data_IF_423404949862
#
_entry.id   IF_423404949862
#
_cell.length_a   1.000
_cell.length_b   1.000
_cell.length_c   1.000
_cell.angle_alpha   90.00
_cell.angle_beta   90.00
_cell.angle_gamma   90.00
#
_symmetry.space_group_name_H-M   'P 1'
#
loop_
_entity.id
_entity.type
_entity.pdbx_description
1 polymer ?
#
# COMPACT_ATOMS: atom_id res chain seq x y z
N UNK A 1 -12.52 -3.39 4.19
CA UNK A 1 -11.35 -1.87 3.63
C UNK A 1 -10.42 -1.91 4.57
N UNK A 2 -9.13 -1.98 4.37
CA UNK A 2 -8.23 -1.85 5.64
C UNK A 2 -7.36 -0.57 5.08
N UNK A 3 -6.94 0.05 6.22
CA UNK A 3 -6.28 1.18 5.88
C UNK A 3 -4.90 1.01 7.56
N UNK A 4 -4.18 2.28 6.80
CA UNK A 4 -2.56 1.99 7.70
C UNK A 4 -2.98 2.22 8.85
N UNK A 5 -4.09 2.39 9.87
CA UNK A 5 -4.43 2.05 11.01
C UNK A 5 -4.24 0.61 11.65
N UNK A 6 -4.50 -0.28 10.34
CA UNK A 6 -4.09 -1.44 11.11
C UNK A 6 -3.01 -2.13 10.54
N UNK A 7 -2.17 -1.26 10.18
CA UNK A 7 -0.96 -1.31 10.43
C UNK A 7 0.15 -1.01 11.28
N UNK A 8 0.24 0.18 11.45
CA UNK A 8 0.40 0.93 12.35
C UNK A 8 0.43 0.20 13.91
N UNK A 9 -1.18 -0.99 14.19
CA UNK A 9 -1.55 -1.21 15.19
C UNK A 9 0.00 -2.88 15.69
N UNK A 10 0.59 -3.33 14.32
CA UNK A 10 1.20 -3.90 14.20
C UNK A 10 2.92 -3.25 14.79
N UNK A 11 3.22 -2.01 14.89
CA UNK A 11 4.30 -1.46 14.79
C UNK A 11 4.98 -1.06 13.29
N UNK A 12 4.07 -0.74 12.55
CA UNK A 12 4.36 -0.82 11.34
C UNK A 12 4.57 1.15 11.48
N UNK A 13 5.53 1.49 10.13
CA UNK A 13 6.09 3.22 10.22
C UNK A 13 4.48 3.85 9.53
N UNK A 14 4.31 4.87 9.96
CA UNK A 14 3.21 5.95 9.10
C UNK A 14 3.91 6.10 7.49
N UNK A 15 2.99 6.19 7.17
CA UNK A 15 3.27 6.63 5.60
C UNK A 15 4.05 7.53 5.75
N UNK A 16 4.04 8.59 6.61
CA UNK A 16 5.04 10.13 6.75
C UNK A 16 6.84 9.26 7.31
N UNK A 17 6.85 8.52 8.03
CA UNK A 17 7.90 7.87 8.49
C UNK A 17 8.41 7.56 7.98
N UNK A 18 7.82 6.58 7.06
CA UNK A 18 8.26 5.50 6.14
C UNK A 18 9.04 6.81 5.17
N UNK A 19 8.52 7.83 4.69
CA UNK A 19 8.84 8.53 3.13
C UNK A 19 10.64 9.36 4.16
N UNK A 20 10.34 9.67 5.40
CA UNK A 20 11.20 10.25 6.32
C UNK A 20 12.50 9.44 6.20
N UNK A 21 12.31 8.21 6.54
CA UNK A 21 13.23 7.33 6.90
C UNK A 21 13.88 6.84 5.45
N UNK A 22 13.22 6.93 4.65
CA UNK A 22 14.31 6.50 3.35
C UNK A 22 14.74 7.63 2.39
N UNK A 23 14.14 9.13 2.54
CA UNK A 23 15.02 10.27 2.97
C UNK A 23 15.92 9.99 3.19
N UNK A 24 16.43 9.76 4.54
CA UNK A 24 17.34 9.75 5.22
C UNK A 24 18.59 8.57 4.25
N UNK A 25 18.36 8.09 4.37
CA UNK A 25 18.77 6.91 3.22
C UNK A 25 19.38 7.29 1.88
N UNK A 26 18.15 7.77 1.30
CA UNK A 26 18.83 8.58 -0.20
C UNK A 26 19.80 9.71 0.20
N UNK A 27 19.67 10.67 1.22
CA UNK A 27 21.00 11.55 1.37
C UNK A 27 22.53 11.16 1.50
N UNK A 28 22.09 9.81 2.02
CA UNK A 28 23.58 8.68 2.60
C UNK A 28 24.39 8.51 0.97
N UNK A 29 23.60 8.41 0.04
CA UNK A 29 24.19 7.51 -1.51
C UNK A 29 24.76 8.33 -2.19
N UNK A 30 26.10 8.00 -2.44
CA UNK A 30 27.20 8.85 -3.03
C UNK A 30 26.56 8.66 -4.57
N UNK A 31 26.10 9.59 -5.88
CA UNK A 31 26.75 9.54 -7.02
C UNK A 31 26.04 10.30 -7.45
N UNK A 32 27.19 11.45 -8.51
CA UNK A 32 27.26 12.37 -8.69
C UNK A 32 25.78 13.28 -9.57
N UNK A 33 25.08 12.22 -9.99
CA UNK A 33 23.86 12.62 -10.96
C UNK A 33 22.73 12.92 -9.88
N UNK A 34 22.93 11.80 -8.51
CA UNK A 34 22.02 12.28 -7.58
C UNK A 34 22.63 12.99 -6.44
N UNK A 35 23.72 13.56 -6.88
CA UNK A 35 23.77 14.81 -5.91
C UNK A 35 23.71 15.93 -6.41
N UNK A 36 23.82 16.34 -7.49
CA UNK A 36 23.24 17.39 -8.17
C UNK A 36 21.78 17.63 -8.09
N UNK A 37 20.99 16.09 -7.91
CA UNK A 37 19.55 16.54 -7.66
C UNK A 37 19.09 16.74 -6.85
N UNK A 38 19.86 16.24 -5.79
CA UNK A 38 19.76 16.96 -4.65
C UNK A 38 19.70 18.20 -3.90
N UNK A 39 20.87 18.89 -4.24
CA UNK A 39 21.01 20.25 -3.96
C UNK A 39 19.92 20.69 -4.99
N UNK A 40 19.72 20.67 -6.19
CA UNK A 40 18.42 21.41 -6.94
C UNK A 40 17.06 21.42 -6.32
N UNK A 41 16.56 20.44 -5.51
CA UNK A 41 16.00 19.88 -4.89
C UNK A 41 15.75 20.67 -3.54
N UNK A 42 17.01 20.87 -2.70
CA UNK A 42 17.21 21.05 -1.25
C UNK A 42 15.61 22.18 -1.13
N UNK A 43 15.69 23.14 -1.89
CA UNK A 43 14.95 24.14 -1.61
C UNK A 43 13.05 24.01 -1.40
N UNK A 44 13.04 23.13 -2.67
CA UNK A 44 11.66 22.79 -2.88
C UNK A 44 11.48 21.93 -1.42
N UNK A 45 11.79 21.13 -1.34
CA UNK A 45 11.96 20.28 -0.08
C UNK A 45 11.42 21.25 1.36
N UNK A 46 12.56 22.17 1.52
CA UNK A 46 11.88 22.85 2.20
C UNK A 46 10.86 23.52 2.23
N UNK A 47 10.74 24.26 1.37
CA UNK A 47 9.39 25.45 0.86
C UNK A 47 7.81 24.24 0.80
N UNK A 48 8.19 23.05 0.43
CA UNK A 48 6.86 22.33 0.43
C UNK A 48 6.77 21.69 1.83
N UNK A 49 7.40 21.79 2.74
CA UNK A 49 6.93 21.41 3.84
C UNK A 49 6.78 19.90 4.36
N UNK A 50 5.89 19.30 4.60
CA UNK A 50 5.47 17.66 5.22
C UNK A 50 4.70 17.17 3.82
N UNK A 51 4.61 17.45 2.89
CA UNK A 51 3.76 17.10 1.39
C UNK A 51 4.52 15.71 1.30
N UNK A 52 3.41 14.25 2.11
CA UNK A 52 3.57 13.11 1.60
C UNK A 52 3.89 12.46 0.19
N UNK A 53 2.86 13.17 -0.76
CA UNK A 53 3.08 13.13 -2.17
C UNK A 53 4.32 13.77 -2.53
N UNK A 54 5.10 15.11 -2.54
CA UNK A 54 6.41 15.79 -2.45
C UNK A 54 7.33 15.00 -2.66
N UNK A 55 7.40 14.63 -0.99
CA UNK A 55 8.23 13.40 -0.98
C UNK A 55 8.52 12.15 -1.34
N UNK A 56 7.11 11.43 -1.59
CA UNK A 56 7.03 10.24 -2.84
C UNK A 56 7.83 10.72 -3.87
N UNK A 57 7.40 11.80 -4.84
CA UNK A 57 7.99 12.13 -5.94
C UNK A 57 8.86 12.18 -6.00
N UNK A 58 9.95 13.05 -5.19
CA UNK A 58 11.08 13.24 -4.87
C UNK A 58 12.00 11.67 -4.53
N UNK A 59 11.55 10.75 -3.97
CA UNK A 59 12.28 9.57 -3.70
C UNK A 59 12.07 8.70 -4.70
N UNK A 60 10.95 8.62 -5.47
CA UNK A 60 10.64 8.12 -6.69
C UNK A 60 11.82 8.38 -7.90
N UNK A 61 12.24 9.52 -8.23
CA UNK A 61 12.40 10.40 -8.86
C UNK A 61 14.58 10.32 -8.80
N UNK A 62 14.75 10.41 -7.21
CA UNK A 62 15.91 9.84 -6.73
C UNK A 62 16.46 8.21 -6.92
N UNK A 63 15.51 7.56 -6.75
CA UNK A 63 15.66 6.29 -7.19
C UNK A 63 16.14 5.52 -8.56
N UNK A 64 15.10 6.61 -9.28
CA UNK A 64 14.99 6.62 -10.70
C UNK A 64 16.54 6.83 -11.04
N UNK A 65 17.31 7.92 -11.07
CA UNK A 65 18.46 8.33 -10.86
C UNK A 65 19.83 7.67 -10.72
N UNK A 66 19.44 7.10 -9.21
CA UNK A 66 20.16 5.91 -9.07
C UNK A 66 20.81 4.46 -9.75
N UNK A 67 19.62 4.38 -10.76
CA UNK A 67 20.24 3.57 -11.53
C UNK A 67 20.29 1.46 -11.10
N UNK A 68 19.61 1.59 -9.65
CA UNK A 68 19.43 0.49 -8.89
C UNK A 68 18.23 -0.01 -8.34
N UNK A 69 17.30 -0.17 -9.05
CA UNK A 69 16.11 -0.86 -8.64
C UNK A 69 15.29 -1.55 -7.19
N UNK A 70 17.07 -2.49 -7.09
CA UNK A 70 16.77 -4.06 -6.08
C UNK A 70 17.15 -3.39 -4.85
N UNK A 71 18.19 -1.73 -4.59
CA UNK A 71 18.53 -1.29 -3.57
C UNK A 71 17.23 -0.45 -3.21
N UNK A 72 16.33 0.06 -3.81
CA UNK A 72 15.41 0.65 -3.60
C UNK A 72 14.40 -0.37 -2.37
N UNK A 73 13.62 -1.23 -3.21
CA UNK A 73 12.77 -2.52 -2.72
C UNK A 73 13.42 -2.79 -1.61
N UNK A 74 14.49 -3.39 -1.50
CA UNK A 74 15.19 -3.61 0.09
C UNK A 74 15.15 -2.68 0.75
N UNK A 75 15.36 -1.52 0.67
CA UNK A 75 15.66 -0.15 1.72
C UNK A 75 14.04 0.12 1.93
N UNK A 76 13.07 -0.41 1.50
CA UNK A 76 11.34 -0.17 1.78
C UNK A 76 11.20 -0.88 2.77
N UNK A 77 11.68 -2.39 2.13
CA UNK A 77 10.97 -3.70 2.86
C UNK A 77 11.61 -3.65 4.27
N UNK A 78 13.14 -3.72 4.28
CA UNK A 78 14.12 -2.76 5.67
C UNK A 78 12.96 -1.93 6.75
N UNK A 79 12.83 -0.44 6.15
CA UNK A 79 12.22 0.23 6.73
C UNK A 79 10.60 0.17 7.43
N UNK A 80 9.89 -1.07 6.38
CA UNK A 80 8.76 -1.41 6.34
C UNK A 80 8.98 -2.35 7.44
N UNK A 81 9.10 -3.32 7.51
CA UNK A 81 8.90 -4.24 8.02
C UNK A 81 10.53 -4.54 9.26
N UNK A 82 9.56 -4.87 10.55
CA UNK A 82 10.82 -5.54 11.57
C UNK A 82 10.37 -6.73 12.15
N UNK A 83 10.97 -7.24 13.18
CA UNK A 83 11.13 -8.62 13.35
C UNK A 83 9.64 -8.90 14.20
N UNK A 84 8.90 -8.04 14.68
CA UNK A 84 7.66 -8.02 15.41
C UNK A 84 6.19 -6.97 15.02
N UNK A 85 6.26 -7.58 13.16
CA UNK A 85 5.01 -6.94 12.91
C UNK A 85 3.71 -7.82 13.29
N UNK A 86 3.16 -7.54 14.58
CA UNK A 86 1.92 -8.86 14.76
C UNK A 86 0.83 -7.79 15.91
N UNK A 87 -0.28 -8.21 15.56
CA UNK A 87 -1.25 -7.01 16.87
C UNK A 87 -2.52 -8.10 17.06
N UNK A 88 -3.37 -7.88 18.26
CA UNK A 88 -4.47 -8.18 18.47
C UNK A 88 -5.53 -7.99 17.22
N UNK A 89 -5.42 -6.30 16.67
CA UNK A 89 -6.01 -6.20 15.65
C UNK A 89 -6.30 -7.23 14.50
N UNK A 90 -4.63 -6.61 14.10
CA UNK A 90 -4.81 -8.41 12.71
C UNK A 90 -5.01 -9.49 12.95
N UNK A 91 -4.69 -9.76 14.32
CA UNK A 91 -5.36 -11.58 14.70
C UNK A 91 -6.08 -11.99 14.35
N UNK A 92 -7.39 -11.11 15.07
CA UNK A 92 -8.82 -10.99 15.08
C UNK A 92 -9.27 -10.72 13.90
N UNK A 93 -8.83 -9.52 12.77
CA UNK A 93 -8.98 -9.68 11.46
C UNK A 93 -9.09 -10.83 10.48
N UNK A 94 -7.33 -11.24 11.16
CA UNK A 94 -7.40 -12.66 10.18
C UNK A 94 -8.25 -14.27 10.37
N UNK A 95 -8.35 -14.07 11.88
CA UNK A 95 -9.58 -14.92 12.58
C UNK A 95 -11.17 -14.55 11.70
N UNK A 96 -11.53 -13.70 11.54
CA UNK A 96 -12.79 -12.60 11.00
C UNK A 96 -12.50 -13.38 9.06
N UNK A 97 -11.98 -13.34 8.70
CA UNK A 97 -11.49 -13.61 7.14
C UNK A 97 -11.36 -15.13 7.20
N UNK A 98 -10.78 -15.76 8.10
CA UNK A 98 -10.39 -17.51 8.07
C UNK A 98 -11.73 -17.89 8.58
N UNK A 99 -13.03 -17.50 9.03
CA UNK A 99 -14.64 -18.06 9.65
C UNK A 99 -14.94 -18.00 7.77
N UNK A 100 -14.84 -17.89 6.56
CA UNK A 100 -15.26 -16.99 6.25
C UNK A 100 -16.68 -16.14 6.13
N UNK A 101 -16.45 -15.89 6.76
CA UNK A 101 -17.53 -14.20 6.86
C UNK A 101 -16.92 -12.75 5.84
N UNK A 102 -15.79 -12.85 5.33
CA UNK A 102 -15.36 -11.98 4.41
C UNK A 102 -15.32 -12.36 2.56
N UNK A 103 -15.99 -11.95 1.94
CA UNK A 103 -15.43 -12.13 0.88
C UNK A 103 -14.89 -11.66 -0.61
N UNK A 104 -14.07 -10.54 0.33
CA UNK A 104 -13.07 -9.97 -0.78
C UNK A 104 -12.26 -8.80 0.78
N UNK A 105 -11.20 -8.82 0.57
CA UNK A 105 -10.28 -7.42 0.78
C UNK A 105 -9.89 -6.68 0.18
N UNK A 106 -9.94 -5.51 0.51
CA UNK A 106 -9.57 -4.54 -0.24
C UNK A 106 -9.31 -3.17 0.53
N UNK A 107 -7.20 -3.44 0.54
CA UNK A 107 -6.03 -2.76 1.23
C UNK A 107 -5.81 -1.72 0.77
N UNK A 108 -5.67 -0.46 1.26
CA UNK A 108 -4.58 0.60 1.07
C UNK A 108 -3.29 0.92 1.55
N UNK A 109 -2.91 -0.78 2.35
CA UNK A 109 -1.47 -0.69 3.07
C UNK A 109 -0.70 -1.62 2.01
N UNK A 110 0.40 -0.96 1.93
CA UNK A 110 1.59 -1.42 0.74
C UNK A 110 1.85 -3.29 1.40
N UNK A 111 2.05 -3.05 2.54
CA UNK A 111 2.04 -4.74 3.39
C UNK A 111 1.46 -5.47 3.21
N UNK A 112 1.82 -6.88 3.49
CA UNK A 112 1.42 -8.13 3.31
C UNK A 112 1.17 -8.88 5.01
N UNK A 113 1.17 -8.00 6.05
CA UNK A 113 0.76 -8.22 6.82
C UNK A 113 -0.79 -9.05 7.48
N UNK A 114 -1.66 -9.18 6.66
CA UNK A 114 -2.53 -9.57 7.06
C UNK A 114 -2.52 -11.07 6.01
N UNK A 115 -1.62 -11.11 4.94
CA UNK A 115 -1.39 -12.36 4.21
C UNK A 115 -0.75 -13.16 5.37
N UNK A 116 0.64 -12.70 6.04
CA UNK A 116 1.08 -13.62 6.79
C UNK A 116 0.69 -13.80 7.72
N UNK A 117 -0.40 -13.05 8.18
CA UNK A 117 -1.03 -13.63 9.64
C UNK A 117 -2.46 -14.97 9.18
N UNK A 118 -2.77 -14.71 8.17
CA UNK A 118 -3.50 -16.15 7.49
C UNK A 118 -2.89 -17.01 7.73
N UNK A 119 -1.34 -17.18 7.04
CA UNK A 119 -0.34 -18.44 6.47
C UNK A 119 0.02 -18.74 8.10
N UNK A 120 -0.30 -17.85 9.44
CA UNK A 120 0.70 -18.49 11.04
C UNK A 120 -0.79 -19.17 11.21
N UNK A 121 -2.09 -18.87 10.93
CA UNK A 121 -3.40 -19.47 11.58
C UNK A 121 -3.18 -21.21 11.76
N UNK A 122 -2.31 -21.28 11.19
CA UNK A 122 -2.15 -23.17 10.86
C UNK A 122 -2.82 -24.17 10.03
N UNK A 123 -2.43 -25.04 9.37
CA UNK A 123 -3.10 -25.80 8.33
C UNK A 123 -4.45 -26.22 8.31
N UNK A 124 -4.46 -26.68 9.74
CA UNK A 124 -6.18 -27.29 9.86
C UNK A 124 -7.00 -25.51 8.91
N UNK A 125 -6.94 -24.59 9.16
CA UNK A 125 -8.20 -23.52 8.57
C UNK A 125 -7.14 -22.35 7.92
N UNK A 126 -6.50 -23.02 7.35
CA UNK A 126 -6.15 -22.15 6.46
C UNK A 126 -7.08 -21.60 5.10
N UNK A 127 -6.86 -20.39 5.28
CA UNK A 127 -8.07 -19.34 3.53
C UNK A 127 -7.04 -19.51 2.75
N UNK A 128 -7.58 -20.53 1.70
CA UNK A 128 -6.44 -20.30 0.28
C UNK A 128 -6.81 -18.63 0.03
N UNK A 129 -6.04 -18.13 -0.16
CA UNK A 129 -6.08 -16.30 -0.93
C UNK A 129 -5.11 -16.13 -1.68
N UNK A 130 -5.65 -15.01 -2.74
CA UNK A 130 -4.99 -14.75 -3.97
C UNK A 130 -4.98 -12.93 -3.94
N UNK A 131 -3.61 -12.55 -3.25
CA UNK A 131 -3.28 -11.25 -3.72
C UNK A 131 -3.14 -10.26 -4.67
N UNK A 132 -3.85 -9.81 -4.87
CA UNK A 132 -4.00 -8.65 -6.59
C UNK A 132 -3.33 -7.45 -6.18
N UNK A 133 -2.67 -7.09 -7.29
CA UNK A 133 -1.55 -5.82 -7.44
C UNK A 133 -1.88 -4.94 -8.77
N UNK A 134 -2.37 -5.57 -9.76
CA UNK A 134 -2.52 -5.76 -11.17
C UNK A 134 -3.41 -5.88 -11.87
N UNK A 135 -3.56 -5.64 -12.89
CA UNK A 135 -4.97 -5.82 -13.95
C UNK A 135 -4.96 -7.05 -14.35
N UNK A 136 -3.16 -7.72 -14.63
CA UNK A 136 -3.45 -8.82 -15.03
C UNK A 136 -3.67 -10.33 -14.18
N UNK A 137 -3.58 -10.17 -12.74
CA UNK A 137 -3.78 -11.24 -11.70
C UNK A 137 -5.53 -11.68 -11.63
N UNK A 138 -5.58 -12.88 -12.55
CA UNK A 138 -6.61 -13.71 -12.25
C UNK A 138 -6.88 -14.23 -10.58
N UNK A 139 -8.10 -13.93 -10.03
CA UNK A 139 -8.83 -14.57 -8.93
C UNK A 139 -8.53 -15.67 -9.33
N UNK A 140 -7.79 -16.70 -8.35
CA UNK A 140 -7.66 -18.07 -8.15
C UNK A 140 -9.13 -18.77 -7.83
N UNK A 141 -9.45 -19.80 -7.86
CA UNK A 141 -11.05 -20.48 -7.98
C UNK A 141 -10.87 -20.66 -6.75
N UNK A 142 -11.85 -20.47 -5.89
CA UNK A 142 -12.51 -20.00 -4.58
C UNK A 142 -11.53 -19.82 -3.50
N UNK A 143 -10.28 -19.05 -4.08
CA UNK A 143 -9.74 -18.21 -3.26
C UNK A 143 -10.02 -16.96 -2.54
N UNK A 144 -9.99 -16.61 -1.63
CA UNK A 144 -9.94 -15.01 -0.99
C UNK A 144 -9.33 -14.37 -1.67
N UNK A 145 -10.12 -12.85 -2.84
CA UNK A 145 -9.68 -11.99 -3.37
C UNK A 145 -8.82 -10.78 -2.06
N UNK A 146 -7.54 -10.54 -2.10
CA UNK A 146 -7.52 -9.71 -1.44
C UNK A 146 -6.74 -8.33 -2.43
N UNK A 147 -7.13 -7.27 -2.34
CA UNK A 147 -6.41 -5.95 -3.51
C UNK A 147 -6.26 -5.17 -2.90
N UNK A 148 -4.89 -5.07 -3.27
CA UNK A 148 -3.87 -3.92 -3.01
C UNK A 148 -3.99 -3.17 -3.73
N UNK A 149 -5.38 -2.11 -3.43
CA UNK A 149 -4.76 -0.90 -4.56
C UNK A 149 -4.31 0.17 -4.94
N UNK A 150 -3.28 -0.03 -3.93
CA UNK A 150 -2.24 1.07 -3.94
C UNK A 150 -0.57 0.08 -4.38
N UNK A 151 -0.41 -1.09 -4.31
CA UNK A 151 0.78 -2.00 -4.66
C UNK A 151 0.95 -2.94 -3.48
N UNK A 152 1.74 -3.66 -3.67
CA UNK A 152 1.84 -4.52 -2.32
C UNK A 152 3.31 -4.71 -2.52
N UNK A 153 3.97 -3.91 -1.27
CA UNK A 153 5.18 -4.39 -0.75
C UNK A 153 5.77 -5.69 0.11
N UNK A 154 5.45 -6.84 -0.22
CA UNK A 154 5.99 -7.96 0.24
C UNK A 154 7.12 -8.00 1.26
N UNK A 155 7.46 -8.66 2.77
CA UNK A 155 8.22 -9.24 3.65
C UNK A 155 9.31 -9.58 2.92
N UNK A 156 8.80 -10.59 1.84
CA UNK A 156 9.89 -11.11 1.30
C UNK A 156 10.03 -11.17 -0.46
N UNK A 157 10.67 -11.30 -1.04
CA UNK A 157 10.46 -11.35 -2.60
C UNK A 157 10.44 -9.80 -2.91
N UNK A 158 10.25 -10.11 -4.50
CA UNK A 158 10.63 -8.82 -5.72
C UNK A 158 9.13 -7.69 -4.73
N UNK A 159 9.51 -6.81 -4.96
CA UNK A 159 8.76 -5.15 -4.74
C UNK A 159 7.78 -5.16 -6.09
N UNK A 160 6.52 -5.16 -6.02
CA UNK A 160 5.99 -4.64 -7.36
C UNK A 160 5.54 -3.28 -7.47
N UNK A 161 5.27 -2.58 -8.49
CA UNK A 161 4.82 -1.58 -8.98
C UNK A 161 4.17 -1.06 -7.78
N UNK A 162 4.06 -0.17 -7.02
CA UNK A 162 4.16 0.82 -5.58
C UNK A 162 3.06 2.16 -6.38
N UNK A 163 2.20 2.57 -5.76
CA UNK A 163 1.82 3.60 -5.64
C UNK A 163 2.49 4.94 -4.90
N UNK A 164 3.89 5.62 -5.64
CA UNK A 164 4.31 6.00 -4.14
C UNK A 164 4.20 7.52 -4.73
N UNK A 165 4.14 8.27 -6.14
CA UNK A 165 3.83 9.23 -6.36
C UNK A 165 2.70 9.86 -6.63
N UNK A 166 2.53 11.49 -6.47
CA UNK A 166 1.47 12.13 -7.09
C UNK A 166 1.13 11.68 -8.04
N UNK A 167 1.85 11.38 -9.75
CA UNK A 167 1.44 11.25 -10.55
C UNK A 167 0.92 10.02 -10.71
N UNK A 168 1.66 8.66 -9.96
CA UNK A 168 0.91 7.32 -9.92
C UNK A 168 -0.33 7.37 -9.71
N UNK A 169 -0.51 8.48 -8.54
CA UNK A 169 -1.81 8.65 -7.99
C UNK A 169 -2.91 9.05 -8.83
N UNK A 170 -2.55 10.33 -9.40
CA UNK A 170 -3.47 10.64 -10.52
C UNK A 170 -3.47 10.02 -11.60
N UNK A 171 -2.81 9.11 -12.08
CA UNK A 171 -2.68 7.91 -13.28
C UNK A 171 -4.00 6.67 -12.95
N UNK A 172 -4.36 6.48 -12.08
CA UNK A 172 -5.18 5.44 -11.19
C UNK A 172 -6.62 6.37 -10.65
N UNK A 173 -6.56 7.26 -10.56
CA UNK A 173 -7.74 8.25 -10.28
C UNK A 173 -8.46 8.58 -11.45
N UNK A 174 -7.67 9.33 -12.62
CA UNK A 174 -8.09 9.86 -13.77
C UNK A 174 -9.32 8.81 -14.77
N UNK A 175 -8.41 7.67 -14.52
CA UNK A 175 -9.05 6.21 -15.11
C UNK A 175 -9.92 5.66 -14.53
N UNK A 176 -11.56 6.07 -14.83
CA UNK A 176 -12.92 5.67 -14.14
C UNK A 176 -12.71 3.93 -14.19
N UNK A 177 -11.86 3.59 -15.29
CA UNK A 177 -12.11 2.02 -15.40
C UNK A 177 -10.94 1.67 -15.06
N UNK A 178 -10.02 1.89 -14.22
CA UNK A 178 -8.63 1.57 -13.49
C UNK A 178 -9.32 -0.20 -12.49
N UNK A 179 -8.82 -1.09 -12.58
CA UNK A 179 -9.29 -2.11 -12.54
C UNK A 179 -9.34 -2.14 -10.73
N UNK A 180 -8.43 -1.36 -10.04
CA UNK A 180 -9.00 -1.23 -8.68
C UNK A 180 -9.73 -0.32 -8.41
N UNK A 181 -10.88 0.53 -9.30
CA UNK A 181 -11.63 1.77 -8.68
C UNK A 181 -12.78 0.62 -9.36
N UNK A 182 -12.78 -0.30 -10.04
CA UNK A 182 -13.93 -1.24 -10.46
C UNK A 182 -14.02 -2.11 -9.40
N UNK A 183 -12.89 -2.86 -8.80
CA UNK A 183 -13.26 -3.52 -7.71
C UNK A 183 -13.85 -2.71 -6.55
N UNK A 184 -13.31 -1.66 -5.91
CA UNK A 184 -13.65 -0.21 -4.50
C UNK A 184 -15.14 -0.39 -5.36
N UNK A 185 -15.60 0.19 -6.28
CA UNK A 185 -16.67 0.24 -6.43
C UNK A 185 -17.74 -0.60 -6.40
N UNK A 186 -17.67 -1.93 -7.04
CA UNK A 186 -18.50 -3.10 -7.43
C UNK A 186 -18.43 -3.50 -5.49
N UNK A 187 -17.79 -3.40 -4.75
CA UNK A 187 -17.88 -3.66 -3.22
C UNK A 187 -18.89 -2.77 -2.61
N UNK A 188 -18.24 -1.22 -2.86
CA UNK A 188 -19.27 0.03 -2.40
C UNK A 188 -20.84 -0.49 -2.60
N UNK A 189 -20.82 -0.90 -3.84
CA UNK A 189 -22.61 -0.79 -4.49
C UNK A 189 -23.21 -2.62 -4.32
N UNK A 190 -22.43 -3.24 -3.58
CA UNK A 190 -23.44 -4.39 -3.14
C UNK A 190 -22.94 -5.05 -2.56
N UNK A 191 -21.94 -4.76 -1.40
CA UNK A 191 -21.89 -5.39 -0.65
C UNK A 191 -21.75 -4.91 0.96
N UNK A 192 -22.11 -5.72 1.48
CA UNK A 192 -21.72 -4.91 3.01
C UNK A 192 -20.41 -4.77 3.53
N UNK A 193 -19.96 -3.37 3.39
CA UNK A 193 -18.70 -2.93 3.52
C UNK A 193 -17.73 -2.68 5.13
N UNK A 194 -16.98 -3.12 6.23
CA UNK A 194 -16.22 -2.66 7.40
C UNK A 194 -15.27 -2.18 6.83
N UNK A 195 -15.17 -0.69 7.12
CA UNK A 195 -13.66 0.12 7.19
C UNK A 195 -12.82 -0.45 8.10
N UNK A 196 -11.25 -0.59 8.22
CA UNK A 196 -10.82 -0.48 9.47
C UNK A 196 -9.56 -0.34 9.60
N UNK A 197 -9.47 0.76 10.61
CA UNK A 197 -7.95 1.71 10.60
C UNK A 197 -7.49 2.67 8.97
N UNK A 198 -8.74 3.05 8.62
CA UNK A 198 -9.10 3.96 7.60
C UNK A 198 -9.16 5.29 7.80
N UNK A 199 -8.69 6.15 7.52
CA UNK A 199 -8.42 7.45 7.98
C UNK A 199 -9.49 8.35 7.22
N UNK A 200 -10.53 7.89 6.48
CA UNK A 200 -11.23 8.35 5.01
C UNK A 200 -10.18 9.75 4.27
N UNK A 201 -9.26 9.78 4.69
CA UNK A 201 -8.56 11.21 3.68
C UNK A 201 -8.38 10.87 2.40
N UNK A 202 -7.95 9.81 1.97
CA UNK A 202 -8.26 9.09 0.65
C UNK A 202 -8.78 10.04 -0.43
N UNK A 203 -8.27 10.76 -1.73
CA UNK A 203 -9.38 11.61 -2.35
C UNK A 203 -10.09 10.37 -3.34
N UNK A 204 -9.64 9.75 -3.31
CA UNK A 204 -10.07 8.78 -4.50
C UNK A 204 -11.48 7.65 -3.75
N UNK A 205 -10.72 7.09 -2.55
CA UNK A 205 -11.93 6.41 -1.81
C UNK A 205 -13.06 7.39 -1.52
N UNK A 206 -13.24 8.43 -1.12
CA UNK A 206 -13.90 9.43 -1.10
C UNK A 206 -14.94 9.90 -2.55
N UNK A 207 -14.20 10.06 -3.77
CA UNK A 207 -14.93 9.87 -4.71
C UNK A 207 -15.60 8.55 -5.10
N UNK A 208 -15.22 7.59 -4.90
CA UNK A 208 -15.94 6.18 -4.92
C UNK A 208 -17.24 6.43 -4.26
N UNK A 209 -16.85 6.48 -2.81
CA UNK A 209 -18.22 6.65 -1.78
C UNK A 209 -19.49 7.36 -2.31
N UNK A 210 -18.98 8.80 -2.92
CA UNK A 210 -20.08 9.56 -3.33
C UNK A 210 -20.33 8.93 -4.88
N UNK A 211 -19.62 8.12 -5.66
CA UNK A 211 -20.15 7.74 -6.53
C UNK A 211 -21.15 6.58 -6.69
N UNK A 212 -21.01 5.24 -5.43
CA UNK A 212 -21.43 4.54 -4.80
C UNK A 212 -23.12 4.80 -4.22
N UNK A 213 -22.79 6.13 -3.75
CA UNK A 213 -24.37 7.01 -3.07
C UNK A 213 -24.98 7.34 -4.24
N UNK A 214 -24.56 7.39 -5.37
CA UNK A 214 -25.46 7.61 -6.71
C UNK A 214 -25.93 6.85 -7.00
N UNK A 215 -25.14 5.69 -6.85
CA UNK A 215 -25.42 4.51 -7.91
C UNK A 215 -26.51 3.62 -6.88
N UNK A 216 -27.06 3.85 -5.77
CA UNK A 216 -27.97 2.94 -4.25
C UNK A 216 -29.06 3.74 -4.14
#
# INVERSE_FOLDING_TARGET
FLGAGVSMSANMPSWKDLLKGLMGEVKQLKNPTLDAFKELSSHVLEECGDSNLIMGRYLQTAISLYDNKSVFSELIQKYLYNDNNTSPLLMNLARIVQHKKVNEVITYNFDDLLEQNLNNLGLRDSVDYTSISKDAEIKGHNTLPIYHVHGIIPKEGPVDTVVFSEEEYHKRYSTAYHWSNVEQLHALTRMHCFFVGLSMTDPNLRRLLDAAKVMN
#
